data_IF_269836260589
#
_entry.id   IF_269836260589
#
_cell.length_a   1.000
_cell.length_b   1.000
_cell.length_c   1.000
_cell.angle_alpha   90.00
_cell.angle_beta   90.00
_cell.angle_gamma   90.00
#
_symmetry.space_group_name_H-M   'P 1'
#
loop_
_entity.id
_entity.type
_entity.pdbx_description
1 polymer ?
#
# COMPACT_ATOMS: atom_id res chain seq x y z
N UNK A 1 -60.81 13.57 -14.98
CA UNK A 1 -59.97 14.51 -14.92
C UNK A 1 -59.18 14.34 -13.17
N UNK A 2 -57.79 14.34 -13.26
CA UNK A 2 -57.05 13.94 -11.88
C UNK A 2 -56.12 12.49 -12.23
N UNK A 3 -55.28 11.77 -12.99
CA UNK A 3 -54.64 11.06 -12.76
C UNK A 3 -53.12 11.43 -13.78
N UNK A 4 -53.42 11.99 -15.02
CA UNK A 4 -52.07 12.73 -15.98
C UNK A 4 -51.35 13.69 -14.75
N UNK A 5 -51.52 14.42 -13.98
CA UNK A 5 -51.10 15.63 -12.92
C UNK A 5 -50.09 15.12 -11.80
N UNK A 6 -50.53 13.45 -10.99
CA UNK A 6 -50.03 13.00 -10.51
C UNK A 6 -49.03 12.30 -11.22
N UNK A 7 -48.73 11.58 -12.29
CA UNK A 7 -47.92 10.81 -13.09
C UNK A 7 -46.95 11.60 -13.78
N UNK A 8 -47.12 12.66 -13.91
CA UNK A 8 -46.23 13.67 -14.36
C UNK A 8 -45.55 14.67 -12.72
N UNK A 9 -46.02 14.11 -11.76
CA UNK A 9 -45.08 14.80 -10.70
C UNK A 9 -44.15 13.46 -9.89
N UNK A 10 -44.79 12.16 -10.19
CA UNK A 10 -43.91 10.87 -9.41
C UNK A 10 -42.72 10.63 -10.86
N UNK A 11 -42.68 11.02 -12.39
CA UNK A 11 -42.01 10.57 -13.08
C UNK A 11 -40.69 11.84 -13.07
N UNK A 12 -41.29 13.45 -12.29
CA UNK A 12 -40.24 14.52 -12.21
C UNK A 12 -39.43 13.85 -10.87
N UNK A 13 -39.62 13.55 -9.73
CA UNK A 13 -39.39 13.35 -8.54
C UNK A 13 -38.02 11.99 -8.64
N UNK A 14 -38.98 11.00 -9.59
CA UNK A 14 -38.22 9.60 -9.68
C UNK A 14 -36.42 10.30 -10.74
N UNK A 15 -36.76 11.33 -11.51
CA UNK A 15 -35.86 11.70 -12.67
C UNK A 15 -34.78 12.53 -11.54
N UNK A 16 -35.57 13.25 -10.57
CA UNK A 16 -34.26 14.23 -9.70
C UNK A 16 -33.74 13.19 -9.03
N UNK A 17 -34.24 11.65 -8.79
CA UNK A 17 -33.21 10.85 -7.38
C UNK A 17 -32.21 9.86 -8.30
N UNK A 18 -32.76 9.77 -9.40
CA UNK A 18 -32.02 9.24 -10.76
C UNK A 18 -30.31 10.16 -10.71
N UNK A 19 -30.51 11.35 -11.04
CA UNK A 19 -29.63 12.65 -11.26
C UNK A 19 -28.54 12.58 -10.11
N UNK A 20 -29.06 11.83 -8.94
CA UNK A 20 -28.26 11.95 -7.81
C UNK A 20 -27.35 10.94 -7.62
N UNK A 21 -27.12 9.83 -8.86
CA UNK A 21 -26.23 8.90 -8.32
C UNK A 21 -24.90 8.81 -9.63
N UNK A 22 -24.25 9.96 -10.23
CA UNK A 22 -23.50 10.05 -10.63
C UNK A 22 -22.24 11.31 -10.40
N UNK A 23 -21.80 11.18 -9.36
CA UNK A 23 -20.64 11.54 -8.38
C UNK A 23 -19.77 11.17 -9.11
N UNK A 24 -18.96 11.15 -10.49
CA UNK A 24 -17.72 11.37 -10.25
C UNK A 24 -17.51 11.50 -8.87
N UNK A 25 -16.50 10.66 -8.26
CA UNK A 25 -15.84 10.98 -6.82
C UNK A 25 -14.18 12.16 -7.60
N UNK A 26 -14.35 12.90 -7.63
CA UNK A 26 -13.57 14.30 -7.95
C UNK A 26 -13.36 14.78 -7.21
N UNK A 27 -13.16 13.93 -5.79
CA UNK A 27 -13.16 14.43 -4.77
C UNK A 27 -12.59 15.19 -3.62
N UNK A 28 -11.06 14.21 -3.92
CA UNK A 28 -10.13 14.35 -2.96
C UNK A 28 -8.84 14.58 -3.70
N UNK A 29 -9.02 14.64 -5.36
CA UNK A 29 -7.28 15.30 -5.61
C UNK A 29 -6.08 14.62 -4.93
N UNK A 30 -6.40 13.41 -3.52
CA UNK A 30 -5.72 13.21 -2.80
C UNK A 30 -4.58 12.31 -3.60
N UNK A 31 -3.37 12.30 -3.84
CA UNK A 31 -2.14 11.80 -4.59
C UNK A 31 -2.07 10.95 -3.28
N UNK A 32 -2.62 10.07 -2.96
CA UNK A 32 -2.14 8.95 -2.08
C UNK A 32 -0.61 8.66 -1.75
N UNK A 33 0.44 8.93 -1.64
CA UNK A 33 1.70 8.86 -2.01
C UNK A 33 1.28 7.08 -1.81
N UNK A 34 1.47 6.47 -2.93
CA UNK A 34 1.03 4.93 -3.07
C UNK A 34 2.48 4.06 -2.49
N UNK A 35 2.10 3.62 -1.11
CA UNK A 35 2.98 3.09 -0.47
C UNK A 35 2.36 1.38 -0.43
N UNK A 36 3.34 0.44 -0.01
CA UNK A 36 3.14 -0.90 0.35
C UNK A 36 4.11 -0.70 1.35
N UNK A 37 3.75 -2.06 2.56
CA UNK A 37 4.42 -2.45 3.70
C UNK A 37 5.20 -3.42 3.31
N UNK A 38 6.53 -3.65 3.47
CA UNK A 38 7.81 -4.73 3.35
C UNK A 38 8.16 -4.78 4.16
N UNK A 39 8.64 -6.14 5.08
CA UNK A 39 9.36 -6.23 6.30
C UNK A 39 8.80 -4.75 7.75
N UNK A 40 8.27 -4.41 7.61
CA UNK A 40 7.29 -3.64 8.63
C UNK A 40 7.90 -2.02 8.39
N UNK A 41 8.53 -2.00 6.93
CA UNK A 41 8.93 -0.69 6.40
C UNK A 41 7.32 -0.40 5.23
N UNK A 42 7.77 0.97 5.34
CA UNK A 42 6.99 1.49 3.99
C UNK A 42 7.60 1.69 2.62
N UNK A 43 7.30 1.08 1.85
CA UNK A 43 8.18 1.25 0.47
C UNK A 43 7.21 1.98 -0.40
N UNK A 44 8.07 3.36 -1.33
CA UNK A 44 7.28 4.11 -1.18
C UNK A 44 7.29 3.35 -3.39
N UNK A 45 6.83 4.55 -4.07
CA UNK A 45 6.89 3.99 -5.69
C UNK A 45 8.26 3.99 -6.01
N UNK A 46 8.62 3.29 -6.27
CA UNK A 46 10.26 3.23 -7.10
C UNK A 46 10.47 4.22 -8.37
N UNK A 47 11.31 4.72 -8.47
CA UNK A 47 11.67 5.51 -9.45
C UNK A 47 12.84 4.81 -10.31
N UNK A 48 12.87 4.88 -11.18
CA UNK A 48 13.68 4.54 -12.52
C UNK A 48 14.62 3.84 -12.18
N UNK A 49 15.23 5.46 -11.54
CA UNK A 49 17.09 5.76 -10.80
C UNK A 49 17.59 4.72 -10.11
N UNK A 50 16.32 4.56 -8.94
CA UNK A 50 16.82 3.51 -8.05
C UNK A 50 16.70 1.82 -8.38
N UNK A 51 15.42 1.35 -9.43
CA UNK A 51 14.97 -0.01 -9.96
C UNK A 51 16.10 -0.14 -10.67
N UNK A 52 16.92 0.90 -11.35
CA UNK A 52 18.23 -0.42 -12.43
C UNK A 52 19.59 -0.31 -11.07
N UNK A 53 19.23 -0.24 -10.22
CA UNK A 53 20.09 -0.34 -9.13
C UNK A 53 20.25 -1.65 -8.54
N UNK A 54 18.83 -2.18 -8.66
CA UNK A 54 18.30 -3.04 -7.55
C UNK A 54 17.69 -2.63 -6.34
N UNK A 55 17.52 -1.46 -6.05
CA UNK A 55 16.54 -1.11 -4.74
C UNK A 55 15.86 -0.36 -4.78
N UNK A 56 14.71 0.38 -3.44
CA UNK A 56 13.60 0.43 -3.71
C UNK A 56 13.67 1.86 -2.62
N UNK A 57 12.91 2.54 -2.52
CA UNK A 57 12.78 3.66 -2.18
C UNK A 57 11.93 4.15 -0.99
N UNK A 58 12.58 4.37 -0.07
CA UNK A 58 11.95 4.06 1.42
C UNK A 58 12.53 5.30 2.41
N UNK A 59 11.84 5.46 3.57
CA UNK A 59 12.66 6.88 4.15
C UNK A 59 14.01 6.46 4.18
N UNK A 60 14.75 7.51 4.44
CA UNK A 60 16.44 7.13 4.58
C UNK A 60 16.67 6.52 6.42
N UNK A 61 15.71 6.92 7.26
CA UNK A 61 15.90 6.34 8.59
C UNK A 61 15.25 4.90 8.75
N UNK A 62 14.88 4.54 7.59
CA UNK A 62 14.34 2.80 7.71
C UNK A 62 15.15 2.37 6.95
N UNK A 63 16.66 2.93 6.17
CA UNK A 63 17.42 1.89 5.44
C UNK A 63 18.67 0.97 6.35
N UNK A 64 18.78 -0.06 6.22
CA UNK A 64 19.98 -1.00 6.81
C UNK A 64 21.23 -0.20 5.63
N UNK A 65 21.05 -0.67 4.51
CA UNK A 65 21.99 -0.26 3.50
C UNK A 65 21.61 0.52 2.53
N UNK A 66 21.95 1.99 2.58
CA UNK A 66 21.82 2.96 1.42
C UNK A 66 22.81 2.54 -0.15
N UNK A 67 21.86 2.94 -0.89
CA UNK A 67 23.02 3.23 -2.43
C UNK A 67 24.07 4.26 -1.93
N UNK A 68 25.48 3.99 -2.67
CA UNK A 68 26.46 5.38 -2.57
C UNK A 68 25.93 6.22 -3.23
N UNK A 69 25.08 6.30 -4.53
CA UNK A 69 24.45 7.78 -5.25
C UNK A 69 23.39 7.94 -4.56
N UNK A 70 22.85 9.47 -4.46
CA UNK A 70 21.83 9.63 -3.54
C UNK A 70 21.27 10.10 -4.50
N UNK A 71 19.83 10.93 -4.62
CA UNK A 71 18.83 11.17 -5.15
C UNK A 71 18.11 10.58 -6.10
N UNK A 72 17.93 9.50 -5.64
CA UNK A 72 17.55 8.26 -6.46
C UNK A 72 16.51 7.82 -6.67
N UNK A 73 15.79 8.20 -6.01
CA UNK A 73 14.13 8.90 -5.57
C UNK A 73 13.29 9.66 -5.63
N UNK A 74 13.25 10.64 -6.54
CA UNK A 74 13.13 12.00 -7.10
C UNK A 74 11.90 12.26 -6.56
N UNK A 75 10.94 11.51 -6.93
CA UNK A 75 9.46 11.22 -6.92
C UNK A 75 8.95 11.72 -4.94
N UNK A 76 9.39 10.95 -4.09
CA UNK A 76 9.08 11.23 -2.76
C UNK A 76 10.50 11.93 -2.33
N UNK A 77 11.32 12.60 -2.69
CA UNK A 77 12.10 13.18 -2.60
C UNK A 77 11.99 13.95 -0.99
N UNK A 78 11.08 14.71 -1.55
CA UNK A 78 10.03 15.86 -0.22
C UNK A 78 9.87 15.20 0.91
N UNK A 79 9.74 13.76 1.10
CA UNK A 79 9.37 13.05 2.24
C UNK A 79 10.14 12.51 2.89
N UNK A 80 11.77 13.03 2.10
CA UNK A 80 12.80 12.33 3.05
C UNK A 80 13.42 11.05 2.58
N UNK A 81 12.61 10.44 1.27
CA UNK A 81 12.91 8.90 0.87
C UNK A 81 13.37 8.68 -0.01
N UNK A 82 14.82 7.68 0.45
CA UNK A 82 15.75 7.58 -0.82
C UNK A 82 16.10 6.12 -1.25
N UNK A 83 17.15 5.81 -2.26
CA UNK A 83 17.26 4.46 -2.39
C UNK A 83 18.03 3.89 -1.27
N UNK A 84 17.42 2.09 -1.12
CA UNK A 84 18.14 1.38 -0.26
C UNK A 84 18.30 0.50 -0.74
N UNK A 85 19.27 -0.48 -0.38
CA UNK A 85 19.65 -1.92 -0.95
C UNK A 85 19.17 -3.06 0.33
N UNK A 86 18.73 -2.73 1.35
CA UNK A 86 18.37 -3.74 2.17
C UNK A 86 17.45 -2.75 3.60
N UNK A 87 16.51 -3.41 4.06
CA UNK A 87 15.83 -2.91 4.84
C UNK A 87 15.83 -3.71 6.27
N UNK A 88 15.50 -2.63 7.37
CA UNK A 88 15.71 -3.63 8.62
C UNK A 88 14.47 -4.61 8.86
N UNK A 89 14.50 -6.07 8.88
CA UNK A 89 13.35 -6.60 9.94
C UNK A 89 12.97 -6.31 10.69
N UNK A 90 11.92 -5.67 11.13
CA UNK A 90 10.94 -5.24 11.94
C UNK A 90 10.09 -6.23 12.36
N UNK A 91 8.89 -6.20 13.24
CA UNK A 91 7.82 -7.00 13.77
C UNK A 91 7.24 -6.21 13.12
N UNK A 92 5.80 -7.30 12.38
CA UNK A 92 4.65 -6.78 11.37
C UNK A 92 4.01 -8.06 10.94
N UNK A 93 2.63 -7.63 10.18
CA UNK A 93 2.20 -8.87 9.69
C UNK A 93 3.16 -9.97 8.63
N UNK A 94 2.40 -11.27 9.11
CA UNK A 94 3.08 -12.19 8.48
C UNK A 94 3.13 -12.29 6.62
N UNK A 95 2.19 -11.44 6.21
CA UNK A 95 2.24 -11.37 5.03
C UNK A 95 3.15 -10.04 4.32
N UNK A 96 3.53 -9.00 5.33
CA UNK A 96 4.11 -8.00 4.60
C UNK A 96 5.82 -8.41 4.60
N UNK A 97 6.10 -9.80 5.65
CA UNK A 97 7.15 -10.46 5.71
C UNK A 97 7.25 -11.00 4.25
N UNK A 98 6.15 -10.96 3.40
CA UNK A 98 6.25 -12.43 2.09
C UNK A 98 6.14 -13.59 2.64
N UNK A 99 5.18 -13.69 4.02
CA UNK A 99 5.24 -15.26 4.35
C UNK A 99 4.02 -15.61 4.70
N UNK A 100 3.63 -17.18 5.37
CA UNK A 100 2.69 -16.74 5.75
C UNK A 100 2.72 -17.99 7.55
N UNK A 101 1.60 -17.83 8.16
CA UNK A 101 1.83 -18.30 9.29
C UNK A 101 1.64 -20.10 9.10
N UNK A 102 2.78 -20.49 9.94
CA UNK A 102 2.70 -22.37 9.65
C UNK A 102 2.94 -22.35 10.81
N UNK A 103 2.88 -24.19 11.42
CA UNK A 103 3.18 -24.89 12.95
C UNK A 103 4.72 -24.73 12.79
N UNK A 104 5.25 -24.70 11.28
CA UNK A 104 6.90 -24.69 11.65
C UNK A 104 7.46 -24.24 10.21
N UNK A 105 8.42 -24.14 10.75
CA UNK A 105 9.36 -24.02 9.31
C UNK A 105 11.25 -24.02 9.41
N UNK A 106 11.92 -23.45 8.98
CA UNK A 106 13.40 -23.49 9.33
C UNK A 106 13.61 -22.22 9.72
N UNK A 107 14.52 -22.39 11.11
CA UNK A 107 14.73 -21.50 11.23
C UNK A 107 15.26 -19.34 10.44
N UNK A 108 15.42 -20.45 9.98
CA UNK A 108 16.31 -19.56 9.08
C UNK A 108 15.11 -18.79 7.62
N UNK A 109 14.08 -19.05 7.91
CA UNK A 109 12.99 -18.69 6.93
C UNK A 109 11.94 -18.09 7.98
N UNK A 110 11.95 -18.17 9.56
CA UNK A 110 11.54 -17.23 10.37
C UNK A 110 11.24 -16.12 10.58
N UNK A 111 10.41 -15.11 10.29
CA UNK A 111 10.09 -13.53 10.78
C UNK A 111 9.23 -13.32 11.73
N UNK A 112 9.35 -12.20 12.69
CA UNK A 112 8.97 -11.65 13.64
C UNK A 112 7.53 -11.04 12.95
N UNK A 113 6.60 -12.47 13.07
CA UNK A 113 4.87 -12.24 12.91
C UNK A 113 4.13 -11.51 13.40
N UNK A 114 3.49 -10.66 13.96
CA UNK A 114 2.85 -10.32 14.32
C UNK A 114 1.09 -10.66 14.61
N UNK A 115 0.71 -11.59 13.85
CA UNK A 115 -0.90 -11.90 13.51
C UNK A 115 -0.71 -13.14 12.92
N UNK A 116 0.73 -14.30 13.37
CA UNK A 116 0.50 -15.47 13.51
C UNK A 116 -0.53 -16.33 14.92
N UNK A 117 -1.51 -16.98 15.20
CA UNK A 117 -2.14 -17.08 16.20
C UNK A 117 -1.79 -18.21 16.34
N UNK A 118 -2.56 -19.45 17.32
CA UNK A 118 -2.29 -20.56 18.01
C UNK A 118 -0.60 -20.91 18.07
N UNK A 119 -0.21 -20.15 18.30
CA UNK A 119 1.61 -20.43 18.62
C UNK A 119 2.51 -20.61 17.36
N UNK A 120 1.59 -20.34 15.93
CA UNK A 120 2.16 -20.44 15.09
C UNK A 120 3.76 -19.56 14.66
N UNK A 121 4.02 -19.70 13.60
CA UNK A 121 5.40 -18.93 13.35
C UNK A 121 5.13 -18.33 11.83
N UNK A 122 5.60 -16.90 11.43
CA UNK A 122 5.67 -16.47 10.06
C UNK A 122 6.65 -17.00 9.63
N UNK A 123 6.69 -17.38 8.24
CA UNK A 123 7.57 -18.52 7.52
C UNK A 123 7.00 -17.89 6.40
N UNK A 124 8.32 -17.23 5.32
CA UNK A 124 8.99 -16.78 4.43
C UNK A 124 9.29 -17.64 3.52
N UNK A 125 8.28 -17.58 2.25
CA UNK A 125 8.37 -18.66 1.12
C UNK A 125 8.77 -18.22 -0.28
N UNK A 126 9.72 -16.65 0.13
CA UNK A 126 10.00 -16.43 -1.51
C UNK A 126 11.84 -16.06 -0.64
N UNK A 127 12.83 -16.35 -0.83
CA UNK A 127 14.11 -15.82 -0.81
C UNK A 127 14.71 -15.48 -1.83
#
# INVERSE_FOLDING_TARGET
MSYKSNLLGLCLLATALILQVVCANVVTNEVTDDFYMLQGVRVYSNDRQCTLLGGICVKSSDCSLPTTNKGLCPTNAHLGVECCYELPVRPAPCTDHLGVCMDRCNQMLQRPGTDCENGQVCCVLVV
#
